data_IF_636175984443
#
_entry.id   IF_636175984443
#
_cell.length_a   1.000
_cell.length_b   1.000
_cell.length_c   1.000
_cell.angle_alpha   90.00
_cell.angle_beta   90.00
_cell.angle_gamma   90.00
#
_symmetry.space_group_name_H-M   'P 1'
#
loop_
_entity.id
_entity.type
_entity.pdbx_description
1 polymer ?
#
# COMPACT_ATOMS: atom_id res chain seq x y z
N UNK A 1 -35.72 27.40 -11.88
CA UNK A 1 -34.89 26.12 -12.27
C UNK A 1 -33.77 26.24 -11.05
N UNK A 2 -34.73 24.79 -10.78
CA UNK A 2 -33.66 24.40 -9.45
C UNK A 2 -32.13 23.91 -9.70
N UNK A 3 -30.54 24.49 -9.20
CA UNK A 3 -29.68 23.83 -9.88
C UNK A 3 -29.39 22.75 -8.33
N UNK A 4 -28.70 21.58 -9.34
CA UNK A 4 -28.69 20.10 -8.51
C UNK A 4 -27.50 20.74 -7.48
N UNK A 5 -28.13 19.93 -6.19
CA UNK A 5 -26.75 20.29 -4.96
C UNK A 5 -25.36 20.27 -5.11
N UNK A 6 -24.86 20.89 -5.45
CA UNK A 6 -23.58 21.01 -5.40
C UNK A 6 -22.78 20.30 -5.04
N UNK A 7 -23.36 20.14 -3.31
CA UNK A 7 -22.83 19.18 -2.16
C UNK A 7 -23.31 17.99 -2.44
N UNK A 8 -24.09 17.42 -3.61
CA UNK A 8 -24.99 16.01 -3.49
C UNK A 8 -23.69 14.89 -3.17
N UNK A 9 -24.12 13.86 -2.29
CA UNK A 9 -22.61 13.25 -2.14
C UNK A 9 -22.61 12.39 -3.11
N UNK A 10 -21.23 12.64 -3.53
CA UNK A 10 -19.95 11.94 -4.39
C UNK A 10 -19.20 10.78 -4.36
N UNK A 11 -19.06 9.49 -5.03
CA UNK A 11 -18.18 8.34 -3.56
C UNK A 11 -16.75 9.25 -4.18
N UNK A 12 -15.98 9.07 -3.05
CA UNK A 12 -14.88 9.59 -2.60
C UNK A 12 -13.83 8.40 -3.49
N UNK A 13 -12.45 8.36 -3.73
CA UNK A 13 -11.73 7.83 -4.48
C UNK A 13 -11.67 6.69 -3.47
N UNK A 14 -11.79 6.75 -2.38
CA UNK A 14 -11.43 5.16 -1.58
C UNK A 14 -12.92 4.67 -1.65
N UNK A 15 -13.93 5.18 -1.73
CA UNK A 15 -15.27 4.05 -1.94
C UNK A 15 -15.05 3.81 -3.33
N UNK A 16 -14.69 4.44 -4.15
CA UNK A 16 -14.98 3.99 -5.46
C UNK A 16 -13.78 2.79 -5.63
N UNK A 17 -12.32 3.01 -4.95
CA UNK A 17 -11.29 2.08 -4.99
C UNK A 17 -11.98 0.59 -3.99
N UNK A 18 -12.88 0.79 -2.95
CA UNK A 18 -13.60 -0.10 -2.61
C UNK A 18 -14.73 -0.93 -2.82
N UNK A 19 -15.41 -0.52 -3.38
CA UNK A 19 -16.00 -1.10 -4.54
C UNK A 19 -15.82 -2.24 -5.79
N UNK A 20 -14.43 -1.17 -6.28
CA UNK A 20 -13.54 -1.97 -7.23
C UNK A 20 -13.03 -3.25 -6.62
N UNK A 21 -12.61 -3.12 -5.68
CA UNK A 21 -11.52 -4.22 -4.77
C UNK A 21 -12.42 -4.96 -4.72
N UNK A 22 -13.75 -5.19 -3.96
CA UNK A 22 -14.68 -5.92 -3.58
C UNK A 22 -15.29 -6.95 -5.24
N UNK A 23 -15.64 -6.01 -5.99
CA UNK A 23 -16.12 -6.84 -7.30
C UNK A 23 -15.01 -7.52 -7.98
N UNK A 24 -13.51 -7.01 -7.75
CA UNK A 24 -12.49 -7.36 -8.31
C UNK A 24 -11.49 -8.17 -7.27
N UNK A 25 -11.95 -9.01 -6.27
CA UNK A 25 -10.93 -9.20 -5.01
C UNK A 25 -8.98 -9.55 -5.77
N UNK A 26 -9.47 -10.00 -7.32
CA UNK A 26 -7.48 -10.80 -7.15
C UNK A 26 -7.32 -9.41 -7.73
N UNK A 27 -7.77 -8.64 -8.23
CA UNK A 27 -7.12 -7.46 -9.03
C UNK A 27 -6.03 -6.86 -8.09
N UNK A 28 -4.38 -6.92 -7.80
CA UNK A 28 -3.70 -7.00 -7.07
C UNK A 28 -3.66 -5.28 -7.08
N UNK A 29 -2.98 -4.50 -8.45
CA UNK A 29 -2.88 -2.85 -8.44
C UNK A 29 -4.36 -2.42 -8.01
N UNK A 30 -5.78 -2.46 -8.25
CA UNK A 30 -6.41 -2.05 -7.23
C UNK A 30 -6.45 -2.10 -5.81
N UNK A 31 -6.11 -3.23 -5.22
CA UNK A 31 -5.78 -3.70 -3.98
C UNK A 31 -4.72 -2.66 -3.70
N UNK A 32 -3.54 -2.47 -4.46
CA UNK A 32 -2.35 -1.57 -3.51
C UNK A 32 -2.61 0.32 -3.76
N UNK A 33 -3.81 0.39 -4.80
CA UNK A 33 -4.13 1.92 -4.71
C UNK A 33 -5.05 1.69 -3.68
N UNK A 34 -5.63 1.13 -3.43
CA UNK A 34 -6.98 1.46 -1.51
C UNK A 34 -5.67 1.42 -0.72
N UNK A 35 -5.23 0.16 -0.97
CA UNK A 35 -4.15 0.47 0.60
C UNK A 35 -3.06 2.14 0.67
N UNK A 36 -2.63 2.48 -0.35
CA UNK A 36 -2.28 3.56 -0.40
C UNK A 36 -3.11 4.95 -0.14
N UNK A 37 -4.35 4.89 -0.60
CA UNK A 37 -5.46 5.88 -0.22
C UNK A 37 -5.44 5.35 1.50
N UNK A 38 -6.07 4.48 1.82
CA UNK A 38 -6.16 4.67 3.18
C UNK A 38 -4.68 4.68 4.24
N UNK A 39 -3.84 4.43 3.59
CA UNK A 39 -2.56 5.31 4.26
C UNK A 39 -2.28 6.62 4.49
N UNK A 40 -2.69 7.51 3.03
CA UNK A 40 -2.93 8.60 2.87
C UNK A 40 -3.75 9.39 3.72
N UNK A 41 -5.15 8.20 4.16
CA UNK A 41 -6.21 8.87 5.40
C UNK A 41 -5.45 8.99 6.56
N UNK A 42 -4.39 7.98 7.15
CA UNK A 42 -4.27 7.61 8.31
C UNK A 42 -5.11 6.93 8.77
N UNK A 43 -6.06 5.98 7.76
CA UNK A 43 -6.63 4.67 8.51
C UNK A 43 -5.60 3.92 8.89
N UNK A 44 -5.38 3.27 10.26
CA UNK A 44 -3.82 2.50 9.84
C UNK A 44 -4.74 1.23 9.86
N UNK A 45 -6.13 0.38 10.11
CA UNK A 45 -6.26 -0.56 10.25
C UNK A 45 -6.64 -0.98 9.15
N UNK A 46 -7.45 -0.31 8.11
CA UNK A 46 -7.67 -0.42 6.77
C UNK A 46 -6.46 -0.32 6.47
N UNK A 47 -5.38 0.29 6.33
CA UNK A 47 -4.42 0.31 5.27
C UNK A 47 -3.15 -1.28 5.87
N UNK A 48 -2.90 -1.67 7.02
CA UNK A 48 -2.47 -2.61 7.32
C UNK A 48 -3.23 -3.90 6.63
N UNK A 49 -4.80 -4.21 6.71
CA UNK A 49 -5.65 -5.15 6.03
C UNK A 49 -5.19 -4.94 4.91
N UNK A 50 -5.16 -4.01 3.87
CA UNK A 50 -5.15 -4.05 2.36
C UNK A 50 -3.52 -4.24 2.36
N UNK A 51 -2.89 -3.89 2.54
CA UNK A 51 -1.38 -3.95 2.23
C UNK A 51 -1.01 -5.74 2.63
N UNK A 52 -1.37 -6.46 3.90
CA UNK A 52 -0.79 -7.39 4.24
C UNK A 52 -2.35 -8.82 3.47
N UNK A 53 -3.28 -7.90 2.69
CA UNK A 53 -3.94 -9.12 1.47
C UNK A 53 -3.49 -8.71 0.32
N UNK A 54 -2.74 -8.12 -0.04
CA UNK A 54 -2.31 -7.50 -1.57
C UNK A 54 -1.45 -8.46 -0.96
N UNK A 55 -0.11 -8.65 -0.26
CA UNK A 55 0.94 -9.16 -0.08
C UNK A 55 0.70 -11.07 -0.32
N UNK A 56 -0.29 -11.52 0.48
CA UNK A 56 -0.64 -12.35 0.39
C UNK A 56 -0.63 -12.80 -0.73
N UNK A 57 -1.44 -12.47 -1.21
CA UNK A 57 -2.24 -12.85 -2.87
C UNK A 57 -0.62 -12.93 -3.55
N UNK A 58 -0.08 -11.81 -3.75
CA UNK A 58 0.76 -11.36 -4.61
C UNK A 58 1.98 -10.84 -4.32
N UNK A 59 3.11 -11.90 -3.68
CA UNK A 59 3.64 -11.75 -2.73
C UNK A 59 5.16 -10.96 -3.21
N UNK A 60 4.96 -11.48 -4.96
CA UNK A 60 5.98 -10.61 -5.86
C UNK A 60 5.51 -9.33 -6.01
N UNK A 61 4.33 -8.28 -5.52
CA UNK A 61 4.15 -7.32 -5.88
C UNK A 61 5.12 -6.22 -5.11
N UNK A 62 6.53 -5.83 -5.39
CA UNK A 62 7.09 -5.13 -5.41
C UNK A 62 7.21 -3.93 -4.36
N UNK A 63 6.16 -3.09 -5.47
CA UNK A 63 5.59 -1.83 -4.91
C UNK A 63 5.16 -1.72 -3.91
N UNK A 64 4.30 -2.64 -3.20
CA UNK A 64 3.40 -3.14 -2.22
C UNK A 64 4.39 -2.55 -0.83
N UNK A 65 5.76 -3.91 -0.91
CA UNK A 65 6.33 -4.21 0.23
C UNK A 65 7.11 -2.94 0.50
N UNK A 66 7.49 -1.88 -0.34
CA UNK A 66 8.18 -0.21 -0.30
C UNK A 66 7.04 0.35 0.17
N UNK A 67 5.64 1.08 -0.27
CA UNK A 67 4.96 1.99 0.18
C UNK A 67 4.54 1.18 1.90
N UNK A 68 4.14 0.11 2.00
CA UNK A 68 3.80 -0.35 3.18
C UNK A 68 4.94 -0.38 3.97
N UNK A 69 6.31 -0.38 3.73
CA UNK A 69 7.37 -0.29 5.11
C UNK A 69 7.54 1.11 5.22
N UNK A 70 6.95 2.21 4.41
CA UNK A 70 7.15 3.83 4.23
C UNK A 70 6.33 4.07 5.25
N UNK A 71 5.11 3.63 5.13
CA UNK A 71 3.59 4.16 5.64
C UNK A 71 4.20 3.40 7.16
N UNK A 72 4.71 2.19 7.65
CA UNK A 72 4.88 1.44 9.04
C UNK A 72 5.72 2.69 9.60
N UNK A 73 6.96 3.03 8.91
CA UNK A 73 8.04 3.58 9.21
C UNK A 73 7.39 5.11 9.43
N UNK A 74 6.82 5.68 8.72
CA UNK A 74 5.89 6.79 9.43
C UNK A 74 5.30 7.03 10.19
N UNK A 75 4.21 5.99 10.69
CA UNK A 75 3.79 6.02 12.37
C UNK A 75 4.50 5.12 13.40
N UNK A 76 5.83 5.41 12.88
CA UNK A 76 6.47 5.02 13.82
C UNK A 76 6.78 2.89 14.76
N UNK A 77 6.28 2.45 13.63
CA UNK A 77 6.08 0.80 13.12
C UNK A 77 7.32 0.54 12.96
N UNK A 78 8.23 0.56 13.96
CA UNK A 78 10.19 0.31 13.00
C UNK A 78 10.16 -0.60 12.89
N UNK A 79 10.10 -2.12 13.79
CA UNK A 79 10.30 -3.08 13.71
C UNK A 79 9.45 -3.75 12.28
N UNK A 80 8.32 -3.33 12.46
CA UNK A 80 7.26 -4.14 11.50
C UNK A 80 7.83 -3.46 10.08
N UNK A 81 8.46 -2.20 9.93
CA UNK A 81 8.78 -1.91 8.71
C UNK A 81 10.11 -2.36 8.39
N UNK A 82 11.21 -2.57 9.13
CA UNK A 82 12.15 -3.08 8.78
C UNK A 82 11.86 -4.91 8.07
N UNK A 83 10.82 -5.63 8.90
CA UNK A 83 10.87 -6.97 8.61
C UNK A 83 10.01 -6.75 6.96
N UNK A 84 8.81 -5.87 6.14
CA UNK A 84 8.12 -5.95 5.25
C UNK A 84 9.78 -4.92 3.89
N UNK A 85 10.50 -4.47 4.66
CA UNK A 85 11.28 -4.01 3.74
C UNK A 85 12.16 -5.10 3.61
N UNK A 86 12.72 -6.00 4.02
CA UNK A 86 13.68 -6.78 4.32
C UNK A 86 12.81 -7.87 3.45
N UNK A 87 11.56 -8.32 3.38
CA UNK A 87 11.24 -9.00 2.74
C UNK A 87 10.37 -8.80 1.04
N UNK A 88 10.29 -7.01 0.88
CA UNK A 88 10.73 -6.28 -0.30
C UNK A 88 11.85 -6.60 -1.25
N UNK A 89 12.76 -7.03 -0.43
CA UNK A 89 14.23 -6.73 -1.26
C UNK A 89 14.27 -8.38 -1.63
N UNK A 90 13.46 -9.41 -1.25
CA UNK A 90 13.94 -10.39 -1.53
C UNK A 90 13.20 -10.89 -2.76
N UNK A 91 12.06 -10.26 -2.60
CA UNK A 91 11.30 -10.20 -3.74
C UNK A 91 11.11 -9.04 -4.89
N UNK A 92 12.55 -7.91 -4.49
CA UNK A 92 13.10 -7.58 -5.84
C UNK A 92 14.32 -8.49 -6.24
N UNK A 93 14.35 -9.49 -5.08
CA UNK A 93 15.64 -10.15 -5.92
C UNK A 93 15.11 -11.61 -6.80
N UNK A 94 13.76 -11.61 -6.34
CA UNK A 94 13.08 -13.08 -7.63
C UNK A 94 12.99 -12.60 -8.32
N UNK A 95 11.96 -11.03 -8.76
CA UNK A 95 11.63 -10.54 -9.98
C UNK A 95 12.56 -10.17 -10.96
N UNK A 96 14.00 -9.73 -10.19
CA UNK A 96 15.16 -8.87 -10.84
C UNK A 96 15.11 -7.72 -11.01
N UNK A 97 14.05 -7.06 -9.97
CA UNK A 97 14.34 -5.22 -9.77
C UNK A 97 14.96 -5.01 -9.31
N UNK A 98 16.77 -4.72 -9.84
CA UNK A 98 17.44 -4.27 -8.99
C UNK A 98 17.27 -2.88 -8.76
N UNK A 99 16.57 -1.96 -9.35
CA UNK A 99 16.59 -0.53 -9.24
C UNK A 99 15.48 -0.61 -8.18
N UNK A 100 14.04 -1.60 -7.85
CA UNK A 100 13.57 -1.28 -6.79
C UNK A 100 14.16 -2.24 -5.28
N UNK A 101 15.39 -3.18 -5.61
CA UNK A 101 16.07 -3.39 -4.50
C UNK A 101 16.70 -2.19 -3.65
N UNK A 102 17.00 -1.87 -4.85
CA UNK A 102 18.21 -0.54 -3.97
C UNK A 102 17.51 0.38 -3.21
N UNK A 103 16.61 0.89 -3.94
CA UNK A 103 15.05 1.83 -3.24
C UNK A 103 15.04 1.45 -1.78
N UNK A 104 14.85 0.07 -1.75
CA UNK A 104 14.09 -0.63 -0.77
C UNK A 104 15.25 -0.65 0.25
N UNK A 105 16.18 -0.79 0.20
CA UNK A 105 17.76 -0.87 0.71
C UNK A 105 17.55 0.27 1.19
N UNK A 106 18.28 1.28 0.20
CA UNK A 106 18.12 2.68 1.27
C UNK A 106 16.72 3.05 2.36
N UNK A 107 16.09 2.71 1.71
CA UNK A 107 14.97 2.58 2.63
C UNK A 107 14.96 2.47 4.05
N UNK A 108 15.46 0.86 4.12
CA UNK A 108 15.62 0.50 5.55
C UNK A 108 16.46 0.54 5.90
N UNK A 109 17.75 1.20 5.38
CA UNK A 109 19.13 2.09 6.11
C UNK A 109 18.78 3.25 6.72
N UNK A 110 17.80 3.98 6.30
CA UNK A 110 17.67 5.18 6.62
C UNK A 110 16.20 5.09 8.17
N UNK A 111 16.05 4.13 8.38
CA UNK A 111 15.59 3.62 9.44
C UNK A 111 16.22 3.97 10.84
N UNK A 112 15.79 4.52 11.54
CA UNK A 112 16.28 4.93 13.11
C UNK A 112 16.32 3.83 13.77
N UNK A 113 17.38 3.64 14.76
CA UNK A 113 17.83 2.56 15.46
C UNK A 113 18.84 1.48 14.99
#
# INVERSE_FOLDING_TARGET
MATPPQNAPQKSRRSKLEEFVAAHPGDAFARYGLAIECAGQNDVPAAVENFDKLLAASPDYVSGYFQYGQFLARIARLSEARDVFNKGIAAARRTGDQHAESEIASALASLPG
#
